data_IF_220828125859
#
_entry.id   IF_220828125859
#
_cell.length_a   1.000
_cell.length_b   1.000
_cell.length_c   1.000
_cell.angle_alpha   90.00
_cell.angle_beta   90.00
_cell.angle_gamma   90.00
#
_symmetry.space_group_name_H-M   'P 1'
#
loop_
_entity.id
_entity.type
_entity.pdbx_description
1 polymer ?
#
# COMPACT_ATOMS: atom_id res chain seq x y z
N UNK A 1 -10.55 32.92 -24.74
CA UNK A 1 -9.81 31.22 -23.85
C UNK A 1 -11.19 31.24 -23.39
N UNK A 2 -12.38 30.07 -23.70
CA UNK A 2 -13.74 29.87 -22.89
C UNK A 2 -13.28 28.70 -21.92
N UNK A 3 -13.23 28.72 -20.74
CA UNK A 3 -13.12 28.13 -19.67
C UNK A 3 -14.50 27.44 -19.84
N UNK A 4 -14.60 26.06 -20.19
CA UNK A 4 -15.55 25.49 -20.24
C UNK A 4 -15.86 24.17 -18.50
N UNK A 5 -16.74 25.14 -17.90
CA UNK A 5 -17.44 24.69 -16.62
C UNK A 5 -18.05 23.76 -17.15
N UNK A 6 -17.27 22.26 -17.27
CA UNK A 6 -17.99 20.97 -17.37
C UNK A 6 -17.79 20.49 -15.95
N UNK A 7 -19.75 19.76 -15.42
CA UNK A 7 -19.44 19.28 -14.14
C UNK A 7 -19.22 17.68 -14.60
N UNK A 8 -17.62 17.30 -14.29
CA UNK A 8 -17.39 16.24 -14.17
C UNK A 8 -18.12 15.32 -13.07
N UNK A 9 -18.78 14.05 -13.84
CA UNK A 9 -19.88 13.02 -13.17
C UNK A 9 -19.08 11.70 -13.46
N UNK A 10 -18.92 11.17 -12.53
CA UNK A 10 -18.38 9.27 -12.56
C UNK A 10 -19.67 8.53 -11.71
N UNK A 11 -19.97 7.36 -12.16
CA UNK A 11 -20.99 6.73 -11.37
C UNK A 11 -20.28 5.18 -11.14
N UNK A 12 -19.63 4.34 -10.13
CA UNK A 12 -18.95 3.68 -9.68
C UNK A 12 -20.25 2.75 -8.79
N UNK A 13 -19.73 0.92 -8.88
CA UNK A 13 -20.49 0.01 -8.55
C UNK A 13 -19.20 -0.75 -8.29
N UNK A 14 -18.96 -1.11 -7.00
CA UNK A 14 -17.98 -1.78 -6.20
C UNK A 14 -19.18 -3.10 -5.32
N UNK A 15 -18.27 -4.10 -5.64
CA UNK A 15 -18.07 -5.87 -4.52
C UNK A 15 -17.34 -5.76 -4.36
N UNK A 16 -17.07 -6.06 -2.86
CA UNK A 16 -15.88 -6.40 -2.33
C UNK A 16 -16.43 -7.53 -1.67
N UNK A 17 -15.39 -8.80 -1.81
CA UNK A 17 -15.48 -9.91 -1.11
C UNK A 17 -13.93 -10.29 -0.30
N UNK A 18 -14.46 -10.40 0.85
CA UNK A 18 -13.46 -10.77 2.16
C UNK A 18 -13.42 -12.36 2.46
N UNK A 19 -12.35 -12.89 2.08
CA UNK A 19 -12.29 -14.23 3.14
C UNK A 19 -10.76 -14.18 3.90
N UNK A 20 -11.07 -14.85 5.26
CA UNK A 20 -9.74 -15.10 6.45
C UNK A 20 -9.76 -16.24 6.52
N UNK A 21 -8.81 -16.96 6.56
CA UNK A 21 -8.41 -18.56 7.98
C UNK A 21 -6.86 -18.09 8.68
N UNK A 22 -7.22 -19.07 9.58
CA UNK A 22 -5.83 -19.39 10.33
C UNK A 22 -5.59 -20.65 10.43
N UNK A 23 -3.80 -21.39 10.03
CA UNK A 23 -3.56 -21.98 10.48
C UNK A 23 -2.35 -22.84 11.23
N UNK A 24 -2.94 -23.83 11.78
CA UNK A 24 -2.08 -24.16 13.09
C UNK A 24 -1.67 -25.41 12.80
N UNK A 25 -0.04 -25.46 13.32
CA UNK A 25 0.96 -26.63 13.63
C UNK A 25 0.31 -27.77 14.39
N UNK A 26 -0.15 -29.07 13.34
CA UNK A 26 -1.18 -29.85 14.37
C UNK A 26 -0.34 -30.71 15.05
N UNK A 27 -1.01 -30.38 16.33
CA UNK A 27 0.22 -31.22 17.81
C UNK A 27 -1.06 -31.80 18.40
N UNK A 28 -1.76 -33.19 18.17
CA UNK A 28 -2.17 -34.19 19.18
C UNK A 28 -3.83 -33.69 19.53
N UNK A 29 -4.70 -34.50 19.39
CA UNK A 29 -6.14 -34.24 19.76
C UNK A 29 -6.55 -34.36 21.18
N UNK A 30 -7.73 -33.99 21.63
CA UNK A 30 -8.63 -33.37 22.62
C UNK A 30 -8.01 -32.77 23.84
N UNK A 31 -8.37 -31.64 23.54
CA UNK A 31 -9.28 -30.46 24.06
C UNK A 31 -9.61 -29.32 23.78
N UNK A 32 -10.55 -28.89 23.93
CA UNK A 32 -10.99 -27.73 22.98
C UNK A 32 -11.28 -26.46 24.22
N UNK A 33 -9.55 -26.56 25.07
CA UNK A 33 -9.64 -24.37 25.19
C UNK A 33 -9.47 -23.55 24.14
N UNK A 34 -9.92 -22.36 24.52
CA UNK A 34 -10.09 -21.09 23.55
C UNK A 34 -8.58 -21.41 22.90
N UNK A 35 -8.43 -21.95 21.25
CA UNK A 35 -7.06 -22.01 20.18
C UNK A 35 -6.33 -20.91 20.66
N UNK A 36 -5.37 -21.55 21.20
CA UNK A 36 -3.78 -20.90 20.51
C UNK A 36 -4.28 -19.90 19.28
N UNK A 37 -3.62 -18.76 19.21
CA UNK A 37 -3.57 -18.18 17.82
C UNK A 37 -2.77 -19.04 16.89
N UNK A 38 -3.22 -19.18 15.32
CA UNK A 38 -2.53 -19.70 14.59
C UNK A 38 -0.82 -19.47 14.62
N UNK A 39 -0.36 -20.13 13.99
CA UNK A 39 1.63 -19.96 13.81
C UNK A 39 1.39 -18.47 12.44
N UNK A 40 0.36 -19.29 11.81
CA UNK A 40 0.28 -18.68 10.41
C UNK A 40 -1.17 -17.70 10.11
N UNK A 41 -1.49 -16.97 10.41
CA UNK A 41 -2.58 -16.28 9.59
C UNK A 41 -2.67 -16.15 8.01
N UNK A 42 -3.56 -16.27 7.07
CA UNK A 42 -4.08 -15.64 6.21
C UNK A 42 -5.27 -14.38 5.60
N UNK A 43 -4.98 -13.46 5.03
CA UNK A 43 -6.10 -12.90 4.91
C UNK A 43 -5.81 -13.05 3.17
N UNK A 44 -7.59 -12.92 2.28
CA UNK A 44 -7.68 -12.11 1.18
C UNK A 44 -8.94 -11.65 0.97
N UNK A 45 -8.88 -10.83 0.07
CA UNK A 45 -9.48 -9.87 -0.62
C UNK A 45 -9.34 -9.67 -2.12
N UNK A 46 -11.27 -9.92 -2.38
CA UNK A 46 -11.35 -9.55 -3.88
C UNK A 46 -12.16 -8.49 -4.38
N UNK A 47 -11.28 -7.30 -4.72
CA UNK A 47 -11.98 -6.27 -5.50
C UNK A 47 -12.68 -5.95 -7.14
N UNK A 48 -14.18 -5.91 -6.85
CA UNK A 48 -14.32 -6.05 -8.49
C UNK A 48 -14.92 -4.46 -8.68
N UNK A 49 -14.94 -3.68 -9.17
CA UNK A 49 -15.38 -2.47 -9.60
C UNK A 49 -15.27 -1.85 -11.16
N UNK A 50 -16.84 -1.45 -11.44
CA UNK A 50 -17.36 -0.75 -12.66
C UNK A 50 -17.47 0.24 -12.91
N UNK A 51 -16.17 1.43 -13.70
CA UNK A 51 -16.52 2.88 -14.06
C UNK A 51 -16.70 3.30 -15.23
N UNK A 52 -17.99 3.84 -14.64
CA UNK A 52 -18.54 5.15 -16.01
C UNK A 52 -18.46 6.32 -15.85
N UNK A 53 -17.48 6.88 -16.88
CA UNK A 53 -17.55 7.95 -17.44
C UNK A 53 -18.92 8.62 -17.74
N UNK A 54 -19.69 9.67 -16.85
CA UNK A 54 -20.70 10.09 -17.51
C UNK A 54 -20.83 11.40 -17.97
N UNK A 55 -19.80 12.36 -17.99
CA UNK A 55 -19.76 13.80 -18.11
C UNK A 55 -18.59 14.67 -18.19
N UNK A 56 -17.77 15.15 -19.20
CA UNK A 56 -16.58 15.72 -19.30
C UNK A 56 -16.21 15.71 -20.94
N UNK A 57 -14.47 16.07 -20.86
CA UNK A 57 -14.36 16.56 -22.57
C UNK A 57 -13.91 15.53 -23.39
N UNK A 58 -13.61 14.03 -22.91
CA UNK A 58 -13.14 12.48 -23.61
C UNK A 58 -15.04 11.94 -23.79
N UNK A 59 -14.36 10.73 -24.51
CA UNK A 59 -15.47 9.83 -24.79
C UNK A 59 -16.21 8.92 -23.94
N UNK A 60 -17.16 10.12 -23.53
CA UNK A 60 -18.45 9.84 -22.11
C UNK A 60 -19.44 8.91 -22.23
N UNK A 61 -18.89 7.55 -23.05
CA UNK A 61 -20.00 6.30 -22.94
C UNK A 61 -18.98 4.66 -23.07
N UNK A 62 -18.27 4.96 -22.06
CA UNK A 62 -17.38 3.48 -21.75
C UNK A 62 -17.47 2.72 -20.37
N UNK A 63 -18.21 2.06 -19.80
CA UNK A 63 -17.42 1.54 -18.66
C UNK A 63 -16.44 0.74 -18.61
N UNK A 64 -15.61 1.03 -17.37
CA UNK A 64 -14.06 -0.01 -17.40
C UNK A 64 -14.69 -0.87 -16.47
N UNK A 65 -14.32 -2.13 -16.19
CA UNK A 65 -14.04 -2.90 -15.12
C UNK A 65 -12.67 -3.05 -14.67
N UNK A 66 -12.66 -3.10 -13.70
CA UNK A 66 -11.50 -3.22 -12.86
C UNK A 66 -11.52 -4.05 -11.74
N UNK A 67 -10.36 -5.52 -11.48
CA UNK A 67 -10.38 -5.54 -10.05
C UNK A 67 -8.96 -6.18 -9.68
N UNK A 68 -8.48 -6.33 -8.20
CA UNK A 68 -7.92 -6.27 -7.47
C UNK A 68 -8.38 -8.10 -6.61
N UNK A 69 -7.42 -8.52 -6.53
CA UNK A 69 -7.24 -9.92 -5.60
C UNK A 69 -5.98 -9.67 -5.10
N UNK A 70 -5.60 -9.36 -3.28
CA UNK A 70 -5.19 -9.09 -2.20
C UNK A 70 -4.92 -10.75 -1.41
N UNK A 71 -3.95 -11.26 -1.13
CA UNK A 71 -3.87 -12.01 -0.62
C UNK A 71 -2.23 -12.11 0.47
N UNK A 72 -2.66 -11.84 1.82
CA UNK A 72 -1.74 -11.85 2.56
C UNK A 72 -1.50 -12.94 3.67
N UNK A 73 0.15 -13.05 4.20
CA UNK A 73 0.34 -14.39 4.80
C UNK A 73 0.94 -13.60 6.36
N UNK A 74 0.63 -13.69 7.27
CA UNK A 74 1.27 -13.32 8.35
C UNK A 74 1.64 -14.38 9.19
N UNK A 75 2.94 -14.06 10.01
CA UNK A 75 3.57 -15.04 10.69
C UNK A 75 4.09 -14.92 12.09
N UNK A 76 4.06 -15.52 12.95
CA UNK A 76 5.06 -15.96 14.25
C UNK A 76 6.14 -16.53 14.56
N UNK A 77 7.22 -15.76 14.08
CA UNK A 77 8.31 -16.23 14.02
C UNK A 77 9.31 -17.37 15.33
N UNK A 78 8.70 -16.37 16.82
CA UNK A 78 8.87 -16.66 17.99
C UNK A 78 8.40 -18.12 17.29
N UNK A 79 7.17 -18.05 17.82
CA UNK A 79 6.62 -19.70 17.96
C UNK A 79 6.58 -20.95 17.04
N UNK A 80 7.46 -20.50 16.05
CA UNK A 80 7.69 -21.51 14.67
C UNK A 80 9.05 -21.65 14.70
N UNK A 81 9.84 -20.51 15.39
CA UNK A 81 11.33 -21.23 15.28
C UNK A 81 11.89 -20.87 16.57
N UNK A 82 11.43 -20.43 17.67
CA UNK A 82 12.11 -19.71 18.77
C UNK A 82 13.12 -17.92 18.56
N UNK A 83 12.20 -17.63 17.51
CA UNK A 83 13.18 -16.04 16.99
C UNK A 83 12.00 -14.97 17.90
N UNK A 84 12.95 -14.66 19.31
CA UNK A 84 11.75 -13.66 20.11
C UNK A 84 11.53 -12.47 19.51
N UNK A 85 10.05 -12.33 19.82
CA UNK A 85 9.70 -11.07 18.80
C UNK A 85 9.99 -11.21 17.32
N UNK A 86 9.93 -11.71 16.27
CA UNK A 86 9.90 -11.49 15.29
C UNK A 86 8.72 -12.15 14.46
N UNK A 87 8.52 -11.13 13.56
CA UNK A 87 7.22 -11.63 12.86
C UNK A 87 7.61 -11.18 11.03
N UNK A 88 6.89 -12.41 9.96
CA UNK A 88 7.31 -11.91 8.89
C UNK A 88 5.86 -12.01 8.46
N UNK A 89 5.50 -10.63 7.31
CA UNK A 89 4.53 -11.03 6.41
C UNK A 89 4.73 -11.05 5.11
N UNK A 90 3.81 -11.39 4.25
CA UNK A 90 3.87 -11.62 3.05
C UNK A 90 2.79 -11.16 2.20
N UNK A 91 2.69 -10.26 1.39
CA UNK A 91 1.24 -10.12 0.31
C UNK A 91 1.47 -10.17 -1.14
N UNK A 92 0.88 -10.92 -1.81
CA UNK A 92 0.55 -11.39 -3.48
C UNK A 92 -0.63 -10.25 -3.43
N UNK A 93 -0.61 -9.33 -4.60
CA UNK A 93 -1.69 -8.77 -5.68
C UNK A 93 -1.58 -8.86 -7.12
N UNK A 94 -3.04 -9.28 -7.22
CA UNK A 94 -2.80 -9.42 -8.78
C UNK A 94 -4.30 -8.51 -9.19
N UNK A 95 -3.59 -7.69 -10.34
CA UNK A 95 -4.44 -6.77 -11.02
C UNK A 95 -4.66 -6.66 -12.18
N UNK A 96 -6.55 -6.82 -12.64
CA UNK A 96 -6.67 -6.29 -14.16
C UNK A 96 -7.25 -5.44 -14.23
N UNK A 97 -8.32 -5.47 -15.27
CA UNK A 97 -9.58 -4.48 -16.01
C UNK A 97 -8.80 -3.51 -16.31
N UNK A 98 -9.27 -2.57 -16.86
CA UNK A 98 -9.44 -1.03 -17.46
C UNK A 98 -8.84 0.02 -16.92
N UNK A 99 -8.65 1.04 -17.43
CA UNK A 99 -7.92 2.34 -17.01
C UNK A 99 -9.07 3.94 -16.89
N UNK A 100 -10.16 3.91 -16.34
CA UNK A 100 -11.23 4.80 -16.35
C UNK A 100 -10.40 6.08 -16.45
N UNK A 101 -8.99 6.41 -15.53
CA UNK A 101 -8.43 7.74 -15.26
C UNK A 101 -8.21 7.80 -17.00
N UNK A 102 -7.84 7.33 -18.08
CA UNK A 102 -7.00 7.30 -19.14
C UNK A 102 -8.48 7.91 -19.79
N UNK A 103 -9.84 7.62 -19.52
CA UNK A 103 -11.28 8.13 -20.15
C UNK A 103 -11.41 9.85 -19.40
N UNK A 104 -11.26 9.93 -17.94
CA UNK A 104 -11.72 10.51 -17.42
C UNK A 104 -10.80 11.93 -17.50
N UNK A 105 -9.26 11.85 -18.14
CA UNK A 105 -8.21 12.79 -18.27
C UNK A 105 -8.00 13.19 -17.00
N UNK A 106 -8.32 12.79 -15.65
CA UNK A 106 -8.13 14.21 -14.52
C UNK A 106 -6.44 13.70 -13.69
N UNK A 107 -6.31 14.80 -13.26
CA UNK A 107 -4.78 14.74 -12.63
C UNK A 107 -4.58 13.57 -11.30
N UNK A 108 -6.12 13.06 -10.95
CA UNK A 108 -5.59 12.60 -9.97
C UNK A 108 -6.92 11.27 -10.43
N UNK A 109 -6.43 9.56 -9.56
CA UNK A 109 -7.13 8.88 -9.95
C UNK A 109 -8.47 8.41 -9.41
N UNK A 110 -9.60 8.07 -10.07
CA UNK A 110 -10.96 7.94 -9.37
C UNK A 110 -10.79 6.56 -8.61
N UNK A 111 -10.05 5.66 -8.62
CA UNK A 111 -10.22 4.31 -7.93
C UNK A 111 -8.89 3.57 -8.03
N UNK A 112 -8.77 3.32 -6.39
CA UNK A 112 -7.53 2.59 -5.60
C UNK A 112 -7.14 1.67 -6.33
N UNK A 113 -7.94 0.76 -7.07
CA UNK A 113 -7.33 -0.78 -7.99
C UNK A 113 -7.17 -0.46 -9.17
N UNK A 114 -7.08 1.08 -9.97
CA UNK A 114 -6.75 1.26 -11.16
C UNK A 114 -5.39 0.90 -11.21
N UNK A 115 -4.34 0.22 -12.12
CA UNK A 115 -2.95 0.12 -12.31
C UNK A 115 -2.96 0.20 -13.82
N UNK A 116 -1.55 1.46 -13.93
CA UNK A 116 -0.47 1.11 -15.09
C UNK A 116 -0.69 0.06 -15.63
N UNK A 117 -0.25 -0.68 -15.22
CA UNK A 117 0.18 -2.32 -15.88
C UNK A 117 -0.32 -3.74 -15.09
N UNK A 118 -1.07 -4.62 -16.01
CA UNK A 118 -1.79 -5.69 -15.23
C UNK A 118 -0.81 -6.67 -14.84
N UNK A 119 -0.89 -7.01 -14.06
CA UNK A 119 0.27 -8.18 -13.50
C UNK A 119 -0.35 -9.35 -11.64
N UNK A 120 0.67 -9.96 -11.51
CA UNK A 120 0.98 -10.52 -10.28
C UNK A 120 2.04 -10.19 -9.77
N UNK A 121 1.68 -9.46 -8.52
CA UNK A 121 2.82 -8.65 -7.87
C UNK A 121 3.34 -9.07 -6.31
N UNK A 122 4.30 -9.77 -5.90
CA UNK A 122 4.72 -9.61 -4.47
C UNK A 122 4.73 -8.21 -3.66
N UNK A 123 3.87 -8.07 -3.58
CA UNK A 123 4.13 -6.56 -2.89
C UNK A 123 4.38 -6.32 -1.84
N UNK A 124 3.98 -6.69 -0.75
CA UNK A 124 4.97 -7.10 0.02
C UNK A 124 5.44 -8.14 0.84
N UNK A 125 7.15 -8.25 1.28
CA UNK A 125 7.84 -8.83 1.85
C UNK A 125 8.65 -8.63 2.86
N UNK A 126 8.52 -8.82 4.20
CA UNK A 126 9.20 -7.81 5.17
C UNK A 126 9.34 -8.97 6.55
N UNK A 127 10.42 -8.89 7.18
CA UNK A 127 10.10 -9.40 8.55
C UNK A 127 10.36 -8.27 9.40
N UNK A 128 9.41 -8.07 10.71
CA UNK A 128 10.03 -7.35 11.81
C UNK A 128 10.41 -7.92 12.94
N UNK A 129 11.22 -7.30 13.75
CA UNK A 129 11.36 -7.35 15.44
C UNK A 129 10.80 -6.23 16.23
N UNK A 130 9.97 -7.02 17.30
CA UNK A 130 9.95 -6.31 18.45
C UNK A 130 11.16 -6.00 18.91
N UNK A 131 11.24 -5.28 19.84
CA UNK A 131 12.04 -4.75 20.84
C UNK A 131 11.37 -4.26 22.16
N UNK A 132 11.95 -4.02 23.12
CA UNK A 132 11.52 -2.89 24.43
C UNK A 132 10.28 -3.79 24.87
N UNK A 133 9.70 -4.92 25.03
CA UNK A 133 8.65 -5.11 25.10
C UNK A 133 7.42 -4.87 24.54
N UNK A 134 7.48 -4.67 22.92
CA UNK A 134 6.62 -4.13 22.26
C UNK A 134 6.15 -2.47 21.96
N UNK A 135 7.29 -1.81 22.25
CA UNK A 135 7.44 -0.28 22.21
C UNK A 135 8.48 0.08 21.35
N UNK A 136 9.19 -0.43 20.84
CA UNK A 136 10.18 -0.30 19.65
C UNK A 136 10.00 -1.76 18.55
N UNK A 137 10.00 -1.51 16.88
CA UNK A 137 9.66 -2.12 16.43
C UNK A 137 10.71 -2.18 15.14
N UNK A 138 11.42 -2.96 14.83
CA UNK A 138 12.19 -2.74 13.05
C UNK A 138 12.00 -3.56 12.36
N UNK A 139 11.50 -3.26 11.16
CA UNK A 139 11.33 -4.19 9.98
C UNK A 139 11.98 -3.67 8.95
N UNK A 140 12.29 -5.00 8.07
CA UNK A 140 13.17 -4.73 6.43
C UNK A 140 12.24 -5.53 5.79
N UNK A 141 12.78 -4.99 4.60
CA UNK A 141 11.69 -5.85 3.37
C UNK A 141 11.18 -5.57 2.47
N UNK A 142 10.66 -5.83 1.36
CA UNK A 142 9.55 -4.89 -0.01
C UNK A 142 8.19 -4.47 1.82
N UNK A 143 8.00 -3.34 1.54
CA UNK A 143 7.27 -2.77 2.09
C UNK A 143 6.39 -1.52 1.69
N UNK A 144 5.10 -1.49 1.96
CA UNK A 144 4.08 -0.54 1.37
C UNK A 144 4.00 1.16 2.12
N UNK A 145 4.54 1.67 1.99
CA UNK A 145 5.01 3.14 3.07
C UNK A 145 3.73 3.54 3.47
N UNK A 146 2.69 3.43 2.61
CA UNK A 146 0.87 4.10 2.96
C UNK A 146 0.14 2.96 3.57
N UNK A 147 0.76 2.02 4.26
CA UNK A 147 0.35 1.03 5.08
C UNK A 147 0.16 1.71 6.51
N UNK A 148 1.11 2.69 7.11
CA UNK A 148 1.67 3.01 8.04
C UNK A 148 1.61 4.40 8.13
N UNK A 149 2.44 4.80 7.17
CA UNK A 149 2.77 6.39 7.19
C UNK A 149 1.66 7.15 6.12
N UNK A 150 1.23 8.38 6.52
CA UNK A 150 0.05 8.81 6.06
C UNK A 150 -1.48 8.09 5.43
N UNK A 151 -1.51 7.23 6.60
CA UNK A 151 -2.41 6.62 6.62
C UNK A 151 -3.77 7.22 7.59
N UNK A 152 -5.17 6.66 7.36
CA UNK A 152 -6.20 6.87 8.53
C UNK A 152 -6.95 5.64 8.50
N UNK A 153 -7.47 5.18 8.50
CA UNK A 153 -8.73 4.20 8.93
C UNK A 153 -9.91 4.35 8.18
N UNK A 154 -10.59 6.44 8.26
CA UNK A 154 -11.57 6.44 7.28
C UNK A 154 -11.47 6.92 5.83
N UNK A 155 -9.58 6.26 5.59
CA UNK A 155 -9.20 6.74 4.36
C UNK A 155 -9.47 5.12 3.47
N UNK A 156 -9.44 4.03 4.16
CA UNK A 156 -9.77 2.90 4.02
C UNK A 156 -11.35 2.66 3.21
N UNK A 157 -12.43 3.54 3.58
CA UNK A 157 -13.56 3.44 3.30
C UNK A 157 -13.96 3.92 1.57
N UNK A 158 -12.69 4.72 1.32
CA UNK A 158 -12.98 6.18 0.43
C UNK A 158 -12.71 4.75 -1.39
N UNK A 159 -12.37 5.41 -2.42
CA UNK A 159 -12.41 4.62 -3.25
C UNK A 159 -11.94 5.10 -4.20
N UNK A 160 -11.29 6.54 -4.18
CA UNK A 160 -10.01 7.59 -5.00
C UNK A 160 -8.91 7.65 -3.74
N UNK A 161 -7.55 7.74 -4.74
CA UNK A 161 -6.44 7.74 -4.54
C UNK A 161 -6.05 8.39 -3.50
N UNK A 162 -6.60 9.78 -3.46
CA UNK A 162 -5.96 10.93 -2.84
C UNK A 162 -6.56 11.08 -1.00
N UNK A 163 -7.29 9.93 -1.17
CA UNK A 163 -8.17 10.08 0.25
C UNK A 163 -6.90 9.16 1.03
N UNK A 164 -6.21 8.09 0.45
CA UNK A 164 -5.08 7.48 0.98
C UNK A 164 -3.88 8.41 1.14
N UNK A 165 -3.15 8.19 0.30
CA UNK A 165 -1.79 9.00 0.18
C UNK A 165 -2.51 10.86 -1.21
N UNK A 166 -1.87 11.28 -0.57
CA UNK A 166 -1.94 12.62 -1.14
C UNK A 166 -0.95 12.74 -2.16
N UNK A 167 -1.55 13.23 -3.33
CA UNK A 167 -1.10 13.71 -4.71
C UNK A 167 0.41 14.31 -4.91
N UNK A 168 0.59 15.21 -3.44
CA UNK A 168 1.99 15.37 -3.38
C UNK A 168 2.88 14.44 -3.23
N UNK A 169 3.00 13.23 -2.40
CA UNK A 169 3.54 12.25 -1.88
C UNK A 169 3.86 11.40 -3.36
N UNK A 170 2.15 10.81 -3.86
CA UNK A 170 2.18 10.04 -5.10
C UNK A 170 2.48 10.14 -6.23
N UNK A 171 2.52 11.60 -5.99
CA UNK A 171 3.00 11.86 -7.90
C UNK A 171 4.78 12.49 -8.15
N UNK A 172 5.12 11.44 -6.94
CA UNK A 172 6.96 11.69 -6.79
C UNK A 172 8.12 10.61 -7.01
N UNK A 173 9.24 11.19 -6.99
CA UNK A 173 10.37 9.73 -7.79
C UNK A 173 10.13 9.46 -9.05
N UNK A 174 11.09 8.24 -9.00
CA UNK A 174 11.17 7.82 -10.51
C UNK A 174 10.77 7.05 -11.16
N UNK A 175 9.72 6.04 -10.32
CA UNK A 175 8.61 5.64 -10.77
C UNK A 175 7.28 5.37 -8.92
N UNK A 176 7.18 6.34 -8.71
CA UNK A 176 6.45 6.91 -7.47
C UNK A 176 7.17 6.53 -6.10
N UNK A 177 6.75 6.95 -5.11
CA UNK A 177 7.29 6.32 -4.06
C UNK A 177 6.80 4.62 -3.76
N UNK A 178 7.11 4.08 -2.63
CA UNK A 178 6.60 2.98 -2.42
C UNK A 178 5.54 2.52 -2.05
N UNK A 179 4.28 2.07 -2.46
CA UNK A 179 3.12 2.51 -2.60
C UNK A 179 2.23 1.34 -3.59
N UNK A 180 1.11 1.04 -3.11
CA UNK A 180 0.09 0.25 -4.36
C UNK A 180 0.11 0.92 -5.75
N UNK A 181 0.39 -0.10 -6.52
CA UNK A 181 0.82 -1.36 -6.54
C UNK A 181 2.08 -2.20 -7.02
N UNK A 182 3.11 -0.95 -6.33
CA UNK A 182 4.46 -1.58 -6.45
C UNK A 182 5.45 -0.93 -4.79
N UNK A 183 6.22 -2.12 -4.86
CA UNK A 183 6.77 -1.35 -3.69
C UNK A 183 8.49 -1.46 -3.62
N UNK A 184 9.20 -1.02 -2.25
CA UNK A 184 10.63 -0.83 -2.72
C UNK A 184 11.51 -1.76 -1.37
N UNK A 185 12.16 -2.05 -1.58
CA UNK A 185 13.36 -2.43 -0.25
C UNK A 185 13.42 -1.36 0.63
N UNK A 186 12.88 -1.52 1.91
CA UNK A 186 12.71 -0.55 3.00
C UNK A 186 13.26 -0.80 4.50
N UNK A 187 13.44 -0.17 5.71
CA UNK A 187 14.08 -0.49 6.36
C UNK A 187 13.23 0.81 7.24
N UNK A 188 11.86 0.26 8.42
CA UNK A 188 11.62 0.99 9.21
C UNK A 188 11.89 0.80 10.53
N UNK A 189 11.45 1.92 11.44
CA UNK A 189 11.44 2.09 12.98
C UNK A 189 10.64 2.20 12.98
N UNK A 190 9.61 1.87 14.40
CA UNK A 190 8.98 2.53 15.06
C UNK A 190 8.81 2.68 16.50
N UNK A 191 8.77 3.63 17.64
CA UNK A 191 8.49 3.60 18.57
C UNK A 191 7.10 3.94 19.26
N UNK A 192 6.91 3.72 20.19
CA UNK A 192 5.51 3.68 21.18
C UNK A 192 4.52 2.70 21.06
N UNK A 193 3.44 3.09 21.07
CA UNK A 193 1.90 1.85 21.30
C UNK A 193 1.22 2.59 20.19
N UNK A 194 0.23 1.28 19.46
CA UNK A 194 -0.60 1.08 18.21
C UNK A 194 -1.43 2.26 18.86
N UNK A 195 -1.90 1.80 20.21
CA UNK A 195 -3.42 2.61 21.00
C UNK A 195 -2.77 4.14 21.78
N UNK A 196 -1.91 4.84 21.15
CA UNK A 196 -1.03 5.93 21.60
C UNK A 196 -0.56 7.03 20.70
N UNK A 197 0.46 7.35 21.72
CA UNK A 197 1.66 8.07 21.12
C UNK A 197 2.58 7.28 20.69
N UNK A 198 2.84 7.63 19.01
CA UNK A 198 3.69 6.60 18.11
C UNK A 198 4.84 7.71 17.59
N UNK A 199 5.77 7.80 17.02
CA UNK A 199 6.90 8.23 16.39
C UNK A 199 7.34 6.91 15.22
N UNK A 200 7.56 7.17 14.09
CA UNK A 200 8.31 6.43 13.36
C UNK A 200 8.96 6.93 11.96
N UNK A 201 9.82 5.81 11.47
CA UNK A 201 10.92 6.65 10.55
C UNK A 201 10.84 5.27 9.48
N UNK A 202 11.19 5.85 8.14
CA UNK A 202 11.74 4.59 7.05
C UNK A 202 12.53 5.38 6.03
N UNK A 203 13.34 4.54 5.87
CA UNK A 203 14.54 4.79 4.52
C UNK A 203 13.87 3.56 3.58
N UNK A 204 13.63 4.01 2.62
CA UNK A 204 13.43 3.43 1.04
C UNK A 204 13.29 3.47 -0.04
N UNK A 205 14.25 2.46 -0.53
CA UNK A 205 14.44 2.76 -2.27
C UNK A 205 13.90 3.80 -3.09
N UNK A 206 14.59 4.80 -3.48
CA UNK A 206 13.25 6.02 -4.12
C UNK A 206 12.67 5.42 -5.17
N UNK A 207 12.97 4.21 -5.69
CA UNK A 207 12.24 3.68 -7.15
C UNK A 207 11.75 2.23 -6.36
N UNK A 208 10.15 2.21 -6.53
CA UNK A 208 9.23 1.32 -6.53
C UNK A 208 9.47 0.34 -7.89
N UNK A 209 9.26 -0.55 -7.69
CA UNK A 209 9.64 -1.50 -8.38
C UNK A 209 9.18 -2.95 -7.73
N UNK A 210 8.60 -4.19 -7.80
CA UNK A 210 8.15 -5.17 -6.81
C UNK A 210 8.59 -6.69 -8.17
N UNK A 211 8.76 -7.65 -7.08
CA UNK A 211 8.21 -8.70 -8.38
C UNK A 211 7.35 -9.11 -8.76
N UNK A 212 7.67 -8.99 -10.02
CA UNK A 212 6.08 -9.05 -11.20
C UNK A 212 6.13 -7.53 -11.54
N UNK A 213 6.62 -6.56 -11.59
CA UNK A 213 7.00 -4.93 -12.30
C UNK A 213 8.20 -5.72 -13.64
N UNK A 214 8.36 -5.44 -15.09
CA UNK A 214 9.19 -4.75 -15.55
C UNK A 214 10.56 -4.74 -14.72
N UNK A 215 11.20 -5.74 -14.78
CA UNK A 215 12.83 -5.28 -14.11
C UNK A 215 12.80 -5.85 -12.78
N UNK A 216 11.87 -6.36 -12.27
CA UNK A 216 11.85 -6.84 -10.75
C UNK A 216 11.79 -5.92 -9.70
N UNK A 217 12.48 -6.80 -8.78
CA UNK A 217 12.51 -5.95 -7.18
C UNK A 217 14.14 -4.74 -7.94
N UNK A 218 14.18 -3.87 -7.56
CA UNK A 218 14.75 -3.01 -7.71
C UNK A 218 15.74 -3.24 -6.57
N UNK A 219 17.25 -3.65 -6.41
CA UNK A 219 17.91 -3.32 -5.02
C UNK A 219 19.29 -2.76 -5.17
N UNK A 220 19.63 -1.75 -6.30
CA UNK A 220 20.30 -0.45 -6.73
C UNK A 220 20.72 0.35 -5.63
N UNK A 221 19.23 0.90 -5.38
CA UNK A 221 19.87 2.00 -4.71
C UNK A 221 20.32 3.41 -5.15
N UNK A 222 20.12 2.87 -6.83
CA UNK A 222 20.86 3.96 -7.64
C UNK A 222 20.10 5.35 -7.84
N UNK A 223 18.82 5.69 -7.37
CA UNK A 223 17.91 6.60 -7.85
C UNK A 223 17.93 7.62 -6.21
N UNK A 224 18.57 6.87 -5.02
CA UNK A 224 18.76 7.19 -3.77
C UNK A 224 17.54 6.36 -2.96
N UNK A 225 17.54 7.23 -1.72
CA UNK A 225 16.23 6.76 -0.96
C UNK A 225 14.80 8.11 -0.55
N UNK A 226 14.28 7.71 -0.35
CA UNK A 226 13.04 8.51 -0.09
C UNK A 226 13.09 8.45 1.70
N UNK A 227 13.33 8.77 2.59
CA UNK A 227 12.84 9.00 3.66
C UNK A 227 11.73 9.83 4.25
N UNK A 228 11.45 9.00 5.64
CA UNK A 228 9.88 9.48 6.32
C UNK A 228 9.79 9.62 7.14
N UNK A 229 9.48 10.88 8.19
CA UNK A 229 9.18 10.88 9.64
C UNK A 229 7.77 10.94 9.90
N UNK A 230 6.85 10.65 10.80
CA UNK A 230 5.79 10.64 11.21
C UNK A 230 5.89 10.65 12.93
N UNK A 231 5.04 11.33 13.38
CA UNK A 231 4.80 11.25 14.73
C UNK A 231 3.40 11.82 15.08
N UNK A 232 2.50 10.99 15.41
CA UNK A 232 1.34 10.68 16.13
C UNK A 232 0.75 10.32 17.30
N UNK A 233 -1.18 10.67 17.64
CA UNK A 233 -1.42 9.70 18.41
C UNK A 233 -2.74 9.57 17.68
N UNK A 234 -3.25 7.93 18.70
CA UNK A 234 -3.91 7.18 18.31
C UNK A 234 -4.73 6.84 19.61
N UNK A 235 -6.27 6.83 19.29
CA UNK A 235 -7.14 6.81 20.28
C UNK A 235 -8.99 7.06 19.52
N UNK A 236 -9.36 7.38 20.21
CA UNK A 236 -10.89 7.96 19.80
C UNK A 236 -10.90 8.59 18.65
N UNK A 237 -9.22 9.35 18.06
CA UNK A 237 -8.86 10.28 17.22
C UNK A 237 -7.89 9.87 16.85
N UNK A 238 -7.38 9.80 15.71
CA UNK A 238 -5.99 9.92 15.14
C UNK A 238 -5.26 11.24 14.44
N UNK A 239 -4.26 11.73 15.02
CA UNK A 239 -3.54 12.83 14.44
C UNK A 239 -2.57 12.81 14.11
N UNK A 240 -1.97 13.02 13.43
CA UNK A 240 -0.27 12.54 13.14
C UNK A 240 0.24 14.02 12.27
N UNK A 241 1.66 14.09 12.13
CA UNK A 241 2.15 15.38 11.64
C UNK A 241 3.71 14.75 11.19
N UNK A 242 3.86 14.48 9.81
CA UNK A 242 4.79 14.14 9.64
C UNK A 242 5.52 14.63 8.22
N UNK A 243 6.73 14.53 7.28
CA UNK A 243 7.38 14.81 6.32
C UNK A 243 8.18 13.81 5.62
N UNK A 244 8.56 14.01 4.53
CA UNK A 244 9.58 13.13 3.84
C UNK A 244 10.56 14.23 3.11
N UNK A 245 11.79 13.58 2.09
CA UNK A 245 12.65 13.89 1.73
C UNK A 245 13.23 12.83 0.88
N UNK A 246 13.36 13.37 -0.24
CA UNK A 246 14.49 12.09 -1.08
C UNK A 246 15.95 12.29 -0.95
N UNK A 247 16.58 11.81 -0.59
CA UNK A 247 18.54 12.04 -0.52
C UNK A 247 18.90 12.35 -1.95
N UNK A 248 18.50 11.85 -2.82
CA UNK A 248 18.96 12.57 -4.08
C UNK A 248 18.28 13.74 -4.76
N UNK A 249 18.36 14.15 -5.70
CA UNK A 249 17.74 15.46 -6.40
C UNK A 249 17.09 14.57 -7.01
N UNK A 250 15.64 14.92 -7.49
CA UNK A 250 15.16 14.24 -8.93
C UNK A 250 15.27 15.13 -10.04
N UNK A 251 14.85 14.37 -11.38
CA UNK A 251 15.33 15.11 -12.22
C UNK A 251 14.01 16.55 -11.91
N UNK A 252 14.27 17.77 -12.96
CA UNK A 252 12.81 18.51 -12.79
C UNK A 252 11.96 18.32 -13.96
N UNK A 253 10.77 18.03 -13.83
CA UNK A 253 9.82 17.89 -15.13
C UNK A 253 9.73 18.79 -16.12
N UNK A 254 10.42 19.87 -15.88
CA UNK A 254 10.99 20.68 -17.39
C UNK A 254 12.19 20.47 -18.40
N UNK A 255 13.01 19.36 -17.27
CA UNK A 255 14.06 19.50 -17.77
C UNK A 255 14.00 17.87 -18.82
N UNK A 256 13.13 17.23 -18.88
CA UNK A 256 12.66 16.02 -19.25
C UNK A 256 12.04 16.33 -20.53
N UNK A 257 12.77 15.90 -21.66
CA UNK A 257 12.23 15.89 -22.90
C UNK A 257 10.48 14.89 -23.13
N UNK A 258 9.78 15.70 -23.62
CA UNK A 258 8.15 15.53 -23.45
C UNK A 258 8.23 13.98 -24.49
N UNK A 259 7.94 13.16 -23.94
CA UNK A 259 7.19 11.75 -24.48
C UNK A 259 6.80 11.81 -25.92
#
# INVERSE_FOLDING_TARGET
MALVRGVFASVALGVLLSATSSFAKTADTNSQSPSDPAIWEWHSAYTADVIGVIGGGGDVRAGRYLDNLDVSLDGDLERQFGWRGVHAHFSLLANGGGQPNAIAETLQGYDNIEVGSHGVRLFEAWVEQDLAEGRASVLAGLYDVNSEFYSTEASDLLMSPPFGIGSELAATGPNGPSIFPSTSLAVRVRLGSADGLHAQFAAVNAKASAIGDDGGVDTSLDDGALYLVEIGWSGPVRVAIGGWRYGEAQEDIRDLDPF
#
